data_IF_285424021773
#
_entry.id   IF_285424021773
#
_cell.length_a   1.000
_cell.length_b   1.000
_cell.length_c   1.000
_cell.angle_alpha   90.00
_cell.angle_beta   90.00
_cell.angle_gamma   90.00
#
_symmetry.space_group_name_H-M   'P 1'
#
loop_
_entity.id
_entity.type
_entity.pdbx_description
1 polymer ?
#
# COMPACT_ATOMS: atom_id res chain seq x y z
N UNK A 1 -2.53 -34.90 27.20
CA UNK A 1 -1.25 -34.11 26.78
C UNK A 1 -2.16 -32.40 26.89
N UNK A 2 -0.90 -32.54 27.81
CA UNK A 2 -0.97 -30.94 29.16
C UNK A 2 -0.54 -29.74 27.60
N UNK A 3 -0.57 -28.67 27.25
CA UNK A 3 -0.54 -27.78 26.54
C UNK A 3 0.10 -26.73 28.05
N UNK A 4 1.22 -26.13 27.96
CA UNK A 4 1.85 -25.36 28.85
C UNK A 4 2.08 -23.93 27.75
N UNK A 5 1.25 -22.86 28.80
CA UNK A 5 1.66 -21.35 27.92
C UNK A 5 2.97 -20.70 28.54
N UNK A 6 3.41 -20.62 27.45
CA UNK A 6 5.07 -20.06 27.67
C UNK A 6 4.91 -19.10 28.00
N UNK A 7 5.94 -18.49 28.76
CA UNK A 7 5.40 -17.03 29.40
C UNK A 7 6.28 -15.87 28.57
N UNK A 8 5.35 -14.58 28.53
CA UNK A 8 6.22 -13.54 27.51
C UNK A 8 7.16 -12.93 28.93
N UNK A 9 8.01 -12.69 28.36
CA UNK A 9 9.75 -12.33 28.75
C UNK A 9 9.42 -10.51 28.03
N UNK A 10 9.34 -9.98 28.98
CA UNK A 10 9.12 -8.53 28.94
C UNK A 10 10.45 -7.62 28.81
N UNK A 11 10.77 -7.58 27.35
CA UNK A 11 11.84 -6.17 27.06
C UNK A 11 11.77 -5.10 28.09
N UNK A 12 12.58 -4.39 29.33
CA UNK A 12 12.11 -3.51 29.68
C UNK A 12 13.35 -2.89 28.50
N UNK A 13 13.20 -1.61 27.93
CA UNK A 13 13.83 -1.07 27.18
C UNK A 13 14.93 -0.48 28.48
N UNK A 14 16.10 -0.56 28.25
CA UNK A 14 17.16 0.05 29.20
C UNK A 14 17.21 1.52 28.73
N UNK A 15 16.99 3.04 29.13
CA UNK A 15 17.45 4.01 28.51
C UNK A 15 18.71 3.99 28.86
N UNK A 16 19.89 3.69 28.03
CA UNK A 16 21.45 3.81 28.10
C UNK A 16 21.68 5.07 28.14
N UNK A 17 21.68 5.44 29.59
CA UNK A 17 21.97 7.65 29.86
C UNK A 17 23.64 7.81 29.97
N UNK A 18 23.93 7.07 29.10
CA UNK A 18 25.77 7.26 29.55
C UNK A 18 26.51 8.10 29.14
N UNK A 19 25.84 9.84 28.49
CA UNK A 19 26.42 10.15 27.83
C UNK A 19 26.09 11.78 28.36
N UNK A 20 25.56 11.98 29.87
CA UNK A 20 25.65 13.02 30.78
C UNK A 20 26.98 12.77 31.56
N UNK A 21 27.77 13.91 31.42
CA UNK A 21 29.16 13.91 32.21
C UNK A 21 28.40 14.66 34.16
N UNK A 22 27.52 15.25 33.97
CA UNK A 22 27.25 16.04 35.68
C UNK A 22 26.50 15.16 36.11
N UNK A 23 25.80 14.50 35.83
CA UNK A 23 25.05 13.23 36.38
C UNK A 23 26.04 12.44 37.29
N UNK A 24 27.42 11.82 37.11
CA UNK A 24 28.20 11.40 37.44
C UNK A 24 28.87 11.66 38.69
N UNK A 25 28.78 13.66 38.48
CA UNK A 25 28.84 13.85 39.82
C UNK A 25 28.27 14.00 41.13
N UNK A 26 26.66 13.96 40.69
CA UNK A 26 25.89 13.99 41.41
C UNK A 26 25.97 13.15 42.14
N UNK A 27 25.87 11.39 41.64
CA UNK A 27 25.78 10.49 42.06
C UNK A 27 27.20 9.88 42.77
N UNK A 28 28.22 10.47 42.81
CA UNK A 28 29.65 10.00 43.55
C UNK A 28 29.21 11.28 44.77
N UNK A 29 28.25 12.34 45.17
CA UNK A 29 28.41 12.91 46.00
C UNK A 29 27.12 12.24 47.41
N UNK A 30 26.17 11.73 46.33
CA UNK A 30 25.50 11.08 47.81
C UNK A 30 25.84 9.84 47.82
N UNK A 31 26.78 8.83 47.78
CA UNK A 31 27.30 7.47 48.09
C UNK A 31 28.71 7.80 48.92
N UNK A 32 28.78 9.11 49.39
CA UNK A 32 29.98 9.77 50.80
C UNK A 32 29.04 9.89 52.22
N UNK A 33 27.74 9.93 51.98
CA UNK A 33 27.12 10.10 53.69
C UNK A 33 27.33 8.25 54.10
N UNK A 34 28.32 7.95 55.66
CA UNK A 34 28.70 6.81 56.12
C UNK A 34 26.89 6.79 57.23
N UNK A 35 26.29 5.74 56.38
CA UNK A 35 24.93 5.06 56.97
C UNK A 35 23.95 4.70 56.02
N UNK A 36 23.93 5.24 55.10
CA UNK A 36 22.51 5.20 54.41
C UNK A 36 22.33 3.69 53.46
N UNK A 37 21.87 2.88 55.04
CA UNK A 37 21.84 1.68 54.20
C UNK A 37 20.12 1.53 53.69
N UNK A 38 19.89 1.17 51.91
CA UNK A 38 18.66 1.65 51.96
C UNK A 38 17.81 0.07 52.12
N UNK A 39 18.57 -0.88 52.64
CA UNK A 39 18.04 -2.48 53.16
C UNK A 39 17.33 -2.32 54.44
N UNK A 40 17.68 -1.03 55.35
CA UNK A 40 17.57 -1.30 56.89
C UNK A 40 15.76 -1.61 57.23
N UNK A 41 15.92 -3.02 58.22
CA UNK A 41 14.24 -2.86 58.08
C UNK A 41 13.54 -1.63 58.62
N UNK A 42 13.66 -1.39 59.15
CA UNK A 42 13.14 0.05 60.30
C UNK A 42 12.86 1.24 59.02
N UNK A 43 13.60 1.54 57.82
CA UNK A 43 13.07 2.19 56.91
C UNK A 43 12.10 1.34 55.65
N UNK A 44 11.84 0.25 55.91
CA UNK A 44 11.15 -0.65 55.01
C UNK A 44 9.78 -0.14 55.35
N UNK A 45 9.70 -0.67 56.44
CA UNK A 45 8.73 -0.12 57.65
C UNK A 45 8.39 1.20 57.62
N UNK A 46 9.35 2.29 57.67
CA UNK A 46 8.20 3.33 57.65
C UNK A 46 8.16 4.36 56.36
N UNK A 47 8.75 3.58 54.90
CA UNK A 47 8.09 3.85 53.82
C UNK A 47 6.92 3.00 53.66
N UNK A 48 6.66 1.44 54.07
CA UNK A 48 5.34 1.20 53.88
C UNK A 48 4.48 1.81 55.07
N UNK A 49 4.83 2.31 56.34
CA UNK A 49 3.94 3.68 56.94
C UNK A 49 3.29 4.92 56.04
N UNK A 50 4.39 5.28 55.04
CA UNK A 50 4.14 6.44 54.21
C UNK A 50 3.09 5.87 53.07
N UNK A 51 3.37 4.90 52.87
CA UNK A 51 2.40 4.23 51.61
C UNK A 51 1.17 4.05 52.41
N UNK A 52 0.86 3.59 53.25
CA UNK A 52 -0.53 3.81 54.06
C UNK A 52 -0.77 5.31 54.78
N UNK A 53 -0.02 5.76 54.52
CA UNK A 53 -0.21 7.57 54.55
C UNK A 53 -1.33 8.14 53.32
N UNK A 54 -0.62 7.46 52.66
CA UNK A 54 -0.88 8.09 51.06
C UNK A 54 -1.95 8.10 51.17
N UNK A 55 -3.41 9.06 50.73
CA UNK A 55 -4.60 9.13 50.65
C UNK A 55 -5.28 8.05 49.20
N UNK A 56 -5.51 7.45 49.64
CA UNK A 56 -6.28 6.42 48.92
C UNK A 56 -6.51 7.43 47.25
N UNK A 57 -6.40 6.81 46.24
CA UNK A 57 -6.97 7.81 45.19
C UNK A 57 -8.22 7.99 44.63
N UNK A 58 -8.96 7.64 45.41
CA UNK A 58 -10.90 8.11 45.69
C UNK A 58 -10.93 9.26 46.52
N UNK A 59 -9.84 9.26 47.67
CA UNK A 59 -9.81 10.72 48.30
C UNK A 59 -9.10 11.61 47.68
N UNK A 60 -7.87 11.43 47.05
CA UNK A 60 -7.17 12.63 46.58
C UNK A 60 -8.20 12.63 45.25
N UNK A 61 -9.31 11.79 44.58
CA UNK A 61 -10.41 12.30 43.55
C UNK A 61 -11.14 13.24 44.07
N UNK A 62 -11.49 12.93 45.15
CA UNK A 62 -12.63 13.53 46.17
C UNK A 62 -12.57 15.06 47.00
N UNK A 63 -10.98 15.38 47.03
CA UNK A 63 -10.37 16.07 47.23
C UNK A 63 -10.59 17.28 45.90
N UNK A 64 -10.27 16.23 44.94
CA UNK A 64 -10.07 17.47 43.64
C UNK A 64 -11.15 18.06 43.02
N UNK A 65 -12.03 17.35 42.92
CA UNK A 65 -13.48 17.62 42.81
C UNK A 65 -14.71 18.45 43.88
N UNK A 66 -14.26 17.77 45.07
CA UNK A 66 -14.29 19.42 46.09
C UNK A 66 -13.61 20.38 45.98
N UNK A 67 -12.02 20.52 45.42
CA UNK A 67 -11.88 21.80 45.21
C UNK A 67 -12.38 22.28 43.81
N UNK A 68 -12.81 21.70 42.74
CA UNK A 68 -13.42 22.43 41.78
C UNK A 68 -14.76 22.72 42.05
N UNK A 69 -15.50 22.79 43.24
CA UNK A 69 -16.47 22.79 43.28
C UNK A 69 -17.10 24.04 44.60
N UNK A 70 -15.52 24.42 44.70
CA UNK A 70 -15.87 25.40 46.18
C UNK A 70 -14.91 26.59 45.66
N UNK A 71 -14.55 26.90 44.41
CA UNK A 71 -13.79 28.35 44.06
C UNK A 71 -14.89 29.25 43.78
N UNK A 72 -15.75 29.91 44.81
CA UNK A 72 -16.35 30.98 44.71
C UNK A 72 -15.26 31.75 45.99
N UNK A 73 -14.92 32.58 45.82
CA UNK A 73 -14.31 33.82 46.81
C UNK A 73 -13.03 33.45 47.80
N UNK A 74 -12.17 33.03 46.95
CA UNK A 74 -10.35 33.48 47.53
C UNK A 74 -9.46 33.90 46.93
N UNK A 75 -9.25 35.12 47.32
CA UNK A 75 -8.38 36.03 46.25
C UNK A 75 -6.94 36.31 47.21
N UNK A 76 -6.24 34.72 46.28
CA UNK A 76 -4.53 34.94 46.50
C UNK A 76 -4.40 34.89 45.11
N UNK A 77 -4.43 35.71 44.46
CA UNK A 77 -3.14 36.32 43.23
C UNK A 77 -2.07 36.02 43.28
N UNK A 78 -1.53 34.93 42.09
CA UNK A 78 0.09 35.20 41.97
C UNK A 78 0.67 34.17 41.20
N UNK A 79 0.02 32.92 41.03
CA UNK A 79 0.24 31.74 40.61
C UNK A 79 -0.17 31.49 39.39
N UNK A 80 -2.12 31.73 39.58
CA UNK A 80 -2.97 30.79 38.47
C UNK A 80 -3.15 32.12 37.42
N UNK A 81 -2.77 33.42 37.73
CA UNK A 81 -2.44 34.44 36.63
C UNK A 81 -1.44 34.01 35.45
N UNK A 82 -0.38 33.06 35.43
CA UNK A 82 0.73 32.68 34.90
C UNK A 82 0.05 31.68 33.19
N UNK A 83 -1.48 30.49 33.58
CA UNK A 83 -1.97 29.73 32.85
C UNK A 83 -3.09 30.48 32.35
N UNK A 84 -3.88 31.33 32.75
CA UNK A 84 -4.74 32.24 32.45
C UNK A 84 -4.25 33.40 31.44
N UNK A 85 -3.07 34.03 31.74
CA UNK A 85 -2.63 34.69 30.62
C UNK A 85 -1.68 34.12 29.64
N UNK A 86 -1.40 32.99 30.07
CA UNK A 86 -0.79 31.80 28.68
C UNK A 86 -2.28 31.73 27.63
N UNK A 87 -3.15 31.27 28.48
CA UNK A 87 -4.18 30.99 27.49
C UNK A 87 -5.00 32.26 26.67
N UNK A 88 -5.22 33.34 27.19
CA UNK A 88 -5.58 34.38 26.58
C UNK A 88 -4.92 35.08 25.61
N UNK A 89 -3.13 35.03 25.54
CA UNK A 89 -2.62 35.32 24.81
C UNK A 89 -2.93 34.20 23.65
N UNK A 90 -3.32 32.79 23.77
CA UNK A 90 -3.15 31.86 22.86
C UNK A 90 -4.52 32.02 22.13
N UNK A 91 -5.69 32.75 23.05
CA UNK A 91 -6.66 32.54 22.12
C UNK A 91 -6.84 33.82 20.84
N UNK A 92 -6.01 35.36 21.82
CA UNK A 92 -5.80 36.55 21.02
C UNK A 92 -5.11 36.00 19.54
N UNK A 93 -3.89 35.03 19.66
CA UNK A 93 -3.33 34.56 18.26
C UNK A 93 -4.00 34.01 17.29
N UNK A 94 -5.16 33.33 17.82
CA UNK A 94 -6.09 32.31 16.98
C UNK A 94 -7.02 33.61 16.16
N UNK A 95 -7.30 34.64 17.04
CA UNK A 95 -8.17 35.51 16.21
C UNK A 95 -7.69 36.24 15.00
N UNK A 96 -6.55 36.20 14.75
CA UNK A 96 -5.76 36.64 13.17
C UNK A 96 -6.27 35.20 12.31
N UNK A 97 -7.11 35.81 11.31
CA UNK A 97 -7.27 35.56 10.05
C UNK A 97 -5.97 34.78 8.95
N UNK A 98 -6.24 33.26 8.66
CA UNK A 98 -5.52 32.97 7.81
C UNK A 98 -4.30 33.90 6.57
N UNK A 99 -5.41 34.23 5.91
CA UNK A 99 -4.62 35.70 4.83
C UNK A 99 -3.74 36.35 5.47
N UNK A 100 -3.67 36.75 7.08
CA UNK A 100 -2.99 37.44 7.82
C UNK A 100 -1.54 37.02 7.82
N UNK A 101 -2.07 35.58 8.50
CA UNK A 101 -0.74 34.81 9.27
C UNK A 101 0.24 34.17 8.04
N UNK A 102 -0.59 33.73 6.75
CA UNK A 102 0.71 33.39 5.31
C UNK A 102 0.91 34.67 4.71
N UNK A 103 0.06 35.40 4.82
CA UNK A 103 0.91 37.16 4.07
C UNK A 103 2.21 37.75 4.72
N UNK A 104 2.55 37.50 6.24
CA UNK A 104 3.06 37.95 6.72
C UNK A 104 4.27 36.98 7.28
N UNK A 105 3.98 35.59 6.87
CA UNK A 105 5.02 34.76 7.25
C UNK A 105 5.99 34.77 5.87
N UNK A 106 5.09 34.75 4.75
CA UNK A 106 6.04 35.00 3.52
C UNK A 106 6.60 36.02 3.03
N UNK A 107 6.33 37.46 4.39
CA UNK A 107 6.63 38.68 3.87
C UNK A 107 7.86 38.95 4.82
N UNK A 108 8.23 37.83 5.95
CA UNK A 108 9.00 38.21 6.98
C UNK A 108 10.58 38.24 7.21
N UNK A 109 10.64 36.50 5.63
CA UNK A 109 11.77 36.54 5.59
C UNK A 109 12.70 37.44 4.54
N UNK A 110 11.87 37.84 3.63
CA UNK A 110 12.40 39.15 2.46
C UNK A 110 12.57 40.41 3.15
N UNK A 111 11.99 40.83 4.43
CA UNK A 111 12.11 41.85 5.27
C UNK A 111 12.80 41.91 6.22
N UNK A 112 13.62 40.47 6.37
CA UNK A 112 14.45 40.59 7.86
C UNK A 112 15.33 41.55 8.07
N UNK A 113 15.80 41.69 7.41
CA UNK A 113 16.93 43.19 7.46
C UNK A 113 16.14 44.20 7.25
N UNK A 114 15.42 44.50 7.02
CA UNK A 114 14.47 45.87 7.05
C UNK A 114 13.74 45.55 9.13
N UNK A 115 13.33 44.59 9.26
CA UNK A 115 12.93 44.71 10.41
C UNK A 115 14.26 44.46 11.34
N UNK A 116 15.30 44.02 11.30
CA UNK A 116 16.56 44.37 11.89
C UNK A 116 17.11 45.77 12.17
N UNK A 117 16.93 46.44 11.31
CA UNK A 117 17.55 47.44 11.24
C UNK A 117 16.35 48.65 12.12
N UNK A 118 14.71 47.95 12.10
CA UNK A 118 13.60 48.83 12.64
C UNK A 118 13.63 48.55 14.01
N UNK A 119 14.42 47.43 14.20
CA UNK A 119 14.76 46.73 15.83
C UNK A 119 15.59 47.50 16.55
N UNK A 120 16.64 47.68 15.67
CA UNK A 120 18.00 48.68 15.94
C UNK A 120 17.23 50.31 16.11
N UNK A 121 16.59 50.71 15.76
CA UNK A 121 15.82 52.68 15.72
C UNK A 121 14.99 51.83 16.73
N UNK A 122 14.16 51.03 16.77
CA UNK A 122 13.16 51.61 18.05
C UNK A 122 12.79 50.38 18.75
N UNK A 123 13.19 50.05 19.95
CA UNK A 123 13.13 48.94 21.11
C UNK A 123 11.91 47.95 21.13
N UNK A 124 10.58 49.84 21.29
CA UNK A 124 9.58 49.42 21.62
C UNK A 124 8.64 49.03 20.32
N UNK A 125 8.83 49.60 19.20
CA UNK A 125 7.88 48.99 18.19
C UNK A 125 7.23 47.52 18.04
N UNK A 126 5.85 48.00 17.97
CA UNK A 126 4.98 46.04 17.39
C UNK A 126 5.37 45.74 16.76
N UNK A 127 5.94 44.65 16.78
CA UNK A 127 6.49 43.54 15.82
C UNK A 127 5.19 43.39 15.12
N UNK A 128 4.98 43.14 13.36
CA UNK A 128 3.81 42.48 13.00
C UNK A 128 3.57 40.88 13.79
N UNK A 129 2.08 40.66 13.66
CA UNK A 129 1.38 39.80 14.24
C UNK A 129 1.93 39.90 15.72
N UNK A 130 1.97 40.91 16.59
CA UNK A 130 1.93 41.29 17.82
C UNK A 130 3.35 40.39 18.54
N UNK A 131 4.51 40.47 18.24
CA UNK A 131 5.05 39.48 18.70
C UNK A 131 6.04 40.58 19.30
N UNK A 132 6.26 39.97 20.65
CA UNK A 132 7.51 40.79 21.34
C UNK A 132 9.16 40.32 20.88
N UNK A 133 9.43 39.89 20.25
CA UNK A 133 10.47 39.70 20.07
C UNK A 133 11.10 39.07 18.60
N UNK A 134 12.13 39.41 17.87
CA UNK A 134 11.63 39.07 16.25
C UNK A 134 12.73 37.85 15.90
N UNK A 135 12.76 37.12 16.73
CA UNK A 135 13.37 35.82 17.08
C UNK A 135 12.06 34.81 16.87
N UNK A 136 11.11 35.45 17.78
CA UNK A 136 10.27 34.54 17.61
C UNK A 136 9.20 34.65 16.70
N UNK A 137 9.35 36.40 15.68
CA UNK A 137 8.62 36.21 14.73
C UNK A 137 9.13 35.61 13.60
N UNK A 138 10.78 35.47 13.31
CA UNK A 138 11.56 34.34 12.62
C UNK A 138 10.88 33.13 12.36
N UNK A 139 11.19 32.51 14.06
CA UNK A 139 10.85 31.37 13.76
C UNK A 139 9.20 30.90 13.78
N UNK A 140 8.72 31.60 13.85
CA UNK A 140 6.91 30.99 13.83
C UNK A 140 6.97 31.44 12.06
N UNK A 141 7.10 32.43 11.41
CA UNK A 141 7.46 32.43 9.86
C UNK A 141 7.94 31.14 9.46
N UNK A 142 9.13 31.03 9.75
CA UNK A 142 9.75 29.33 9.10
C UNK A 142 9.15 28.49 9.39
N UNK A 143 8.51 28.47 10.49
CA UNK A 143 7.40 26.77 11.23
C UNK A 143 6.39 27.23 9.97
N UNK A 144 5.33 28.15 9.56
CA UNK A 144 4.40 28.09 9.05
C UNK A 144 5.05 28.08 7.45
N UNK A 145 6.08 28.48 6.91
CA UNK A 145 6.63 28.30 5.60
C UNK A 145 6.87 26.72 5.55
N UNK A 146 7.33 26.04 6.58
CA UNK A 146 7.27 24.69 6.35
C UNK A 146 6.36 24.11 6.45
N UNK A 147 5.52 24.07 6.98
CA UNK A 147 4.38 23.32 7.06
C UNK A 147 3.42 23.40 5.84
N UNK A 148 3.45 25.02 5.43
CA UNK A 148 2.78 25.54 3.89
C UNK A 148 2.99 24.31 2.65
N UNK A 149 4.59 24.79 3.01
CA UNK A 149 5.03 23.96 1.89
C UNK A 149 5.00 22.00 2.03
N UNK A 150 4.91 21.95 3.04
CA UNK A 150 4.52 20.14 3.71
C UNK A 150 2.62 20.36 3.04
N UNK A 151 1.81 21.02 3.50
CA UNK A 151 0.47 20.70 2.77
C UNK A 151 0.54 21.00 1.48
N UNK A 152 1.23 21.99 0.50
CA UNK A 152 1.37 21.30 -0.74
C UNK A 152 2.29 20.52 -1.59
N UNK A 153 2.86 19.75 -0.76
CA UNK A 153 3.32 18.75 -0.75
C UNK A 153 2.07 17.67 -0.92
N UNK A 154 1.41 17.44 0.22
CA UNK A 154 0.46 16.44 0.15
C UNK A 154 -0.81 16.88 -0.73
N UNK A 155 -1.24 17.91 -0.99
CA UNK A 155 -2.28 18.10 -2.21
C UNK A 155 -1.73 17.67 -3.26
N UNK A 156 0.05 18.29 -3.77
CA UNK A 156 0.49 17.52 -4.83
C UNK A 156 -0.02 16.26 -4.93
N UNK A 157 0.60 15.14 -4.03
CA UNK A 157 0.79 13.73 -3.42
C UNK A 157 -0.81 13.31 -4.00
N UNK A 158 -1.72 13.84 -3.20
CA UNK A 158 -2.96 13.71 -3.60
C UNK A 158 -3.66 13.79 -4.66
N UNK A 159 -3.23 14.75 -5.26
CA UNK A 159 -3.38 15.14 -6.94
C UNK A 159 -2.78 14.25 -7.80
N UNK A 160 -1.44 13.87 -7.50
CA UNK A 160 -0.96 12.92 -8.63
C UNK A 160 -0.95 11.84 -8.77
N UNK A 161 -1.24 11.47 -7.19
CA UNK A 161 -1.34 9.81 -6.59
C UNK A 161 0.28 9.38 -6.42
N UNK A 162 1.16 10.06 -6.65
CA UNK A 162 2.03 9.82 -6.45
C UNK A 162 3.38 10.58 -5.29
N UNK A 163 4.17 10.04 -4.72
CA UNK A 163 4.98 10.44 -3.51
C UNK A 163 6.18 11.37 -4.05
N UNK A 164 5.55 12.14 -4.37
CA UNK A 164 7.10 12.81 -5.43
C UNK A 164 8.19 13.69 -4.38
N UNK A 165 9.29 12.96 -4.89
CA UNK A 165 10.48 13.53 -4.57
C UNK A 165 10.09 15.17 -5.07
N UNK A 166 10.43 16.36 -4.52
CA UNK A 166 10.32 17.59 -5.29
C UNK A 166 11.28 17.91 -5.59
N UNK A 167 11.13 17.08 -6.77
CA UNK A 167 11.73 18.45 -8.29
C UNK A 167 10.83 19.63 -8.80
N UNK A 168 11.31 20.28 -8.11
CA UNK A 168 10.88 21.68 -8.44
C UNK A 168 11.01 21.89 -9.74
N UNK A 169 10.21 21.26 -10.68
CA UNK A 169 10.23 21.70 -12.37
C UNK A 169 9.61 22.46 -12.71
N UNK A 170 9.60 23.95 -13.35
CA UNK A 170 8.48 24.89 -13.52
C UNK A 170 7.70 24.15 -14.65
N UNK A 171 7.81 23.11 -15.03
CA UNK A 171 7.04 23.07 -16.25
C UNK A 171 5.89 21.90 -15.60
N UNK A 172 5.66 21.53 -14.24
CA UNK A 172 4.80 20.59 -13.69
C UNK A 172 3.53 21.13 -13.66
N UNK A 173 2.66 22.17 -14.08
CA UNK A 173 1.32 22.47 -13.87
C UNK A 173 0.56 22.13 -14.73
N UNK A 174 0.86 21.97 -15.69
CA UNK A 174 -0.08 21.09 -17.35
C UNK A 174 -0.39 20.04 -16.99
N UNK A 175 0.29 19.08 -16.40
CA UNK A 175 -0.21 17.27 -15.84
C UNK A 175 -1.27 17.23 -15.18
N UNK A 176 -0.60 18.23 -13.88
CA UNK A 176 -1.38 18.82 -12.79
C UNK A 176 -3.31 18.35 -12.97
N UNK A 177 -3.43 20.15 -13.79
CA UNK A 177 -4.11 20.35 -14.61
C UNK A 177 -5.06 19.27 -15.25
N UNK A 178 -4.31 19.01 -16.22
CA UNK A 178 -4.87 17.91 -16.94
C UNK A 178 -5.43 16.72 -16.55
N UNK A 179 -5.09 15.85 -15.38
CA UNK A 179 -5.13 14.63 -14.35
C UNK A 179 -6.56 15.54 -13.57
N UNK A 180 -6.14 16.29 -12.91
CA UNK A 180 -7.63 16.77 -12.18
C UNK A 180 -8.76 16.99 -12.73
N UNK A 181 -8.59 17.44 -14.14
CA UNK A 181 -9.34 17.67 -15.10
C UNK A 181 -10.12 16.44 -15.20
N UNK A 182 -9.55 15.04 -15.65
CA UNK A 182 -10.01 13.84 -15.72
C UNK A 182 -10.24 13.39 -14.86
N UNK A 183 -9.55 13.73 -13.62
CA UNK A 183 -10.47 12.94 -12.21
C UNK A 183 -12.01 13.56 -11.49
N UNK A 184 -12.17 14.71 -12.30
CA UNK A 184 -13.58 15.51 -12.05
C UNK A 184 -14.48 15.51 -12.89
N UNK A 185 -14.40 15.18 -14.00
CA UNK A 185 -14.83 14.62 -15.67
C UNK A 185 -15.35 13.04 -14.88
N UNK A 186 -14.41 11.98 -14.37
CA UNK A 186 -14.78 10.62 -14.25
C UNK A 186 -15.34 10.92 -12.67
N UNK A 187 -15.51 11.25 -11.93
CA UNK A 187 -16.50 11.70 -10.57
C UNK A 187 -17.88 12.22 -11.29
N UNK A 188 -17.78 13.42 -12.31
CA UNK A 188 -19.34 13.65 -12.94
C UNK A 188 -20.02 12.58 -13.36
N UNK A 189 -18.96 11.67 -14.16
CA UNK A 189 -19.70 10.36 -14.75
C UNK A 189 -19.97 9.00 -13.74
N UNK A 190 -18.85 8.91 -12.64
CA UNK A 190 -19.36 8.31 -11.86
C UNK A 190 -20.32 8.48 -11.06
N UNK A 191 -20.60 9.67 -10.51
CA UNK A 191 -21.41 10.23 -8.95
C UNK A 191 -22.84 10.05 -9.86
N UNK A 192 -23.27 10.45 -11.60
CA UNK A 192 -24.08 10.58 -12.20
C UNK A 192 -24.74 9.06 -11.78
N UNK A 193 -23.91 8.25 -12.87
CA UNK A 193 -24.18 6.33 -12.53
C UNK A 193 -24.30 5.65 -11.31
N UNK A 194 -23.74 6.09 -9.96
CA UNK A 194 -23.58 6.33 -8.64
C UNK A 194 -25.02 6.48 -8.19
N UNK A 195 -25.46 7.27 -8.55
CA UNK A 195 -27.04 7.58 -7.86
C UNK A 195 -27.72 7.62 -8.79
N UNK A 196 -27.98 7.18 -9.59
CA UNK A 196 -28.86 6.78 -10.51
C UNK A 196 -29.58 5.33 -10.27
N UNK A 197 -27.97 4.10 -10.14
CA UNK A 197 -28.13 2.95 -9.69
C UNK A 197 -28.57 3.21 -8.18
N UNK A 198 -28.08 3.86 -6.90
CA UNK A 198 -28.45 4.31 -6.02
C UNK A 198 -30.23 4.87 -5.67
N UNK A 199 -30.95 5.18 -6.65
CA UNK A 199 -32.33 5.42 -6.33
C UNK A 199 -32.88 4.49 -7.27
N UNK A 200 -32.29 3.83 -8.38
CA UNK A 200 -32.87 2.44 -8.75
C UNK A 200 -32.54 0.96 -7.65
N UNK A 201 -32.28 1.43 -6.29
CA UNK A 201 -32.22 0.16 -5.60
C UNK A 201 -33.60 -0.22 -5.11
N UNK A 202 -33.75 -1.35 -5.34
CA UNK A 202 -34.64 -2.55 -5.35
C UNK A 202 -34.75 -2.87 -3.97
N UNK A 203 -35.51 -2.49 -2.52
CA UNK A 203 -35.30 -2.69 -1.49
C UNK A 203 -35.32 -4.42 -0.94
N UNK A 204 -35.30 -5.36 -2.02
CA UNK A 204 -35.22 -6.62 -1.20
C UNK A 204 -33.91 -7.75 -2.23
N UNK A 205 -32.62 -6.71 -2.40
CA UNK A 205 -31.23 -7.36 -3.03
C UNK A 205 -30.62 -7.39 -1.30
N UNK A 206 -30.26 -8.81 -1.33
CA UNK A 206 -29.30 -9.32 -0.79
C UNK A 206 -28.18 -8.37 -0.21
N UNK A 207 -27.98 -8.37 0.96
CA UNK A 207 -26.30 -7.88 1.28
C UNK A 207 -24.92 -8.33 0.69
N UNK A 208 -25.25 -9.55 0.28
CA UNK A 208 -24.23 -10.39 -0.40
C UNK A 208 -23.64 -9.82 -1.82
N UNK A 209 -24.99 -10.08 -2.52
CA UNK A 209 -24.96 -9.26 -3.75
C UNK A 209 -24.26 -7.85 -4.63
N UNK A 210 -24.66 -6.89 -2.90
CA UNK A 210 -24.35 -5.63 -2.36
C UNK A 210 -23.10 -5.31 -2.34
N UNK A 211 -22.54 -6.48 -1.59
CA UNK A 211 -20.68 -6.38 -1.37
C UNK A 211 -19.98 -6.90 -2.81
N UNK A 212 -20.40 -7.64 -3.66
CA UNK A 212 -19.87 -7.89 -4.66
C UNK A 212 -19.93 -7.17 -5.91
N UNK A 213 -21.03 -6.60 -6.25
CA UNK A 213 -21.67 -5.58 -6.75
C UNK A 213 -20.48 -3.79 -6.78
N UNK A 214 -20.17 -3.75 -4.99
CA UNK A 214 -19.24 -2.56 -4.66
C UNK A 214 -18.06 -2.69 -5.02
N UNK A 215 -17.88 -4.08 -4.75
CA UNK A 215 -16.57 -4.57 -5.14
C UNK A 215 -15.92 -4.88 -6.89
N UNK A 216 -16.58 -4.67 -7.66
CA UNK A 216 -16.68 -4.60 -9.03
C UNK A 216 -16.79 -2.71 -9.57
N UNK A 217 -17.02 -2.23 -8.16
CA UNK A 217 -17.19 -0.81 -8.44
C UNK A 217 -16.38 0.21 -7.60
N UNK A 218 -14.61 -0.98 -7.71
CA UNK A 218 -14.17 -0.38 -6.25
C UNK A 218 -13.43 0.93 -7.48
N UNK A 219 -13.41 1.24 -8.62
CA UNK A 219 -12.68 1.99 -9.14
C UNK A 219 -13.74 3.76 -8.65
N UNK A 220 -14.76 3.33 -8.69
CA UNK A 220 -15.64 4.67 -7.91
C UNK A 220 -15.37 5.16 -6.71
N UNK A 221 -15.39 4.13 -5.72
CA UNK A 221 -14.62 4.10 -4.66
C UNK A 221 -13.72 4.95 -3.94
N UNK A 222 -12.53 4.37 -4.95
CA UNK A 222 -11.20 5.11 -5.08
C UNK A 222 -11.19 6.25 -5.85
N UNK A 223 -12.12 6.83 -6.74
CA UNK A 223 -12.59 8.51 -7.11
C UNK A 223 -12.72 9.06 -6.47
N UNK A 224 -13.67 8.73 -5.10
CA UNK A 224 -14.31 9.14 -4.36
C UNK A 224 -13.62 9.90 -3.25
N UNK A 225 -12.93 8.56 -2.81
CA UNK A 225 -11.77 8.62 -1.56
C UNK A 225 -10.37 9.97 -2.16
N UNK A 226 -10.28 9.50 -3.80
CA UNK A 226 -9.25 10.86 -3.88
C UNK A 226 -9.71 12.01 -3.56
N UNK A 227 -11.03 12.36 -4.46
CA UNK A 227 -11.62 13.98 -4.33
C UNK A 227 -11.59 14.27 -2.58
N UNK A 228 -11.99 13.43 -1.41
CA UNK A 228 -11.87 13.50 0.26
C UNK A 228 -10.95 13.92 0.39
N UNK A 229 -9.93 13.55 0.23
CA UNK A 229 -8.52 13.15 0.05
C UNK A 229 -8.14 14.72 -0.12
N UNK A 230 -8.28 15.08 -1.18
CA UNK A 230 -8.01 16.34 -1.92
C UNK A 230 -8.77 17.52 -1.23
N UNK A 231 -9.90 17.34 -1.01
CA UNK A 231 -10.93 18.73 -0.33
C UNK A 231 -10.34 18.18 1.21
N UNK A 232 -9.71 17.74 1.74
CA UNK A 232 -9.40 17.09 3.54
C UNK A 232 -7.71 17.78 3.06
N UNK A 233 -7.20 17.74 2.23
CA UNK A 233 -5.56 18.50 2.16
C UNK A 233 -5.63 19.70 1.97
N UNK A 234 -6.50 20.33 1.14
CA UNK A 234 -7.06 21.46 0.90
C UNK A 234 -7.56 22.37 2.10
N UNK A 235 -8.55 21.82 3.07
CA UNK A 235 -9.00 22.44 4.07
C UNK A 235 -7.97 22.16 5.09
N UNK A 236 -6.94 21.32 5.19
CA UNK A 236 -5.59 21.06 6.25
C UNK A 236 -4.68 22.71 5.54
N UNK A 237 -4.44 22.65 4.39
CA UNK A 237 -3.96 23.90 3.56
C UNK A 237 -4.22 25.18 4.44
N UNK A 238 -5.43 25.58 4.32
CA UNK A 238 -6.06 26.72 4.88
C UNK A 238 -6.26 27.22 6.22
N UNK A 239 -6.52 25.72 6.85
CA UNK A 239 -6.45 25.62 8.63
C UNK A 239 -4.22 25.06 9.02
N UNK A 240 -3.61 25.96 8.33
CA UNK A 240 -2.12 25.58 8.76
C UNK A 240 -1.75 26.62 9.59
N UNK A 241 -2.04 27.09 9.71
CA UNK A 241 -2.17 27.94 10.85
C UNK A 241 -2.70 27.73 12.15
N UNK A 242 -3.22 26.90 12.46
CA UNK A 242 -4.08 26.07 13.60
C UNK A 242 -2.98 25.06 13.63
N UNK A 243 -2.98 24.80 15.09
CA UNK A 243 -1.25 23.89 15.58
C UNK A 243 -2.36 22.38 15.55
N UNK A 244 -3.58 22.10 15.64
CA UNK A 244 -4.15 20.71 14.84
C UNK A 244 -3.81 20.39 14.03
N UNK A 245 -4.17 21.00 12.71
CA UNK A 245 -3.79 21.35 11.39
C UNK A 245 -2.32 20.69 11.50
N UNK A 246 -1.05 21.21 11.62
CA UNK A 246 0.11 21.17 11.67
C UNK A 246 0.00 19.73 12.19
N UNK A 247 -0.36 19.11 13.06
CA UNK A 247 0.19 18.10 13.69
C UNK A 247 -0.74 16.62 12.49
N UNK A 248 -2.11 17.28 11.39
CA UNK A 248 -2.47 16.45 11.10
C UNK A 248 -1.32 16.42 9.83
N UNK A 249 -0.95 17.30 9.14
CA UNK A 249 -0.13 17.58 7.80
C UNK A 249 1.15 16.64 8.69
N UNK A 250 2.00 16.64 9.43
CA UNK A 250 2.65 16.02 9.78
C UNK A 250 2.65 14.63 10.05
N UNK A 251 1.50 13.94 10.38
CA UNK A 251 1.07 12.74 10.60
C UNK A 251 1.06 12.09 9.25
N UNK A 252 -0.02 12.68 8.47
CA UNK A 252 0.40 12.45 7.13
C UNK A 252 1.53 12.46 6.37
N UNK A 253 2.53 13.55 5.98
CA UNK A 253 3.66 13.38 5.66
C UNK A 253 4.94 12.43 6.30
N UNK A 254 4.79 11.72 7.28
CA UNK A 254 4.73 10.18 8.38
C UNK A 254 4.70 9.37 7.55
N UNK A 255 3.03 9.10 7.59
CA UNK A 255 2.87 8.47 6.59
C UNK A 255 3.34 7.70 5.49
N UNK A 256 3.14 8.94 4.67
CA UNK A 256 3.59 9.43 3.62
C UNK A 256 5.24 8.76 3.45
N UNK A 257 6.24 9.37 4.12
CA UNK A 257 7.12 8.92 4.12
C UNK A 257 7.79 7.10 4.28
N UNK A 258 6.99 6.83 5.24
CA UNK A 258 6.74 5.31 6.01
C UNK A 258 6.56 4.24 4.02
N UNK A 259 5.78 4.82 3.45
CA UNK A 259 4.93 3.99 2.09
C UNK A 259 4.21 3.07 2.89
N UNK A 260 3.32 4.02 4.25
CA UNK A 260 2.02 3.20 4.87
C UNK A 260 1.28 2.65 4.06
N UNK A 261 0.79 3.61 2.99
CA UNK A 261 -0.64 2.73 1.64
C UNK A 261 0.11 1.67 1.17
N UNK A 262 1.27 1.62 0.59
CA UNK A 262 1.90 0.58 0.08
C UNK A 262 1.85 -0.76 1.35
N UNK A 263 2.51 -0.56 2.22
CA UNK A 263 1.69 -1.74 3.28
C UNK A 263 1.03 -1.64 3.52
N UNK A 264 0.02 -0.79 3.54
CA UNK A 264 -1.71 -1.28 3.96
C UNK A 264 -2.27 -2.16 2.53
N UNK A 265 -1.92 -1.61 1.79
CA UNK A 265 -2.10 -2.41 0.15
C UNK A 265 -2.01 -3.66 0.94
N UNK A 266 -0.23 -4.23 0.78
CA UNK A 266 -0.25 -5.27 0.62
C UNK A 266 -0.97 -6.36 2.32
N UNK A 267 -1.14 -5.82 2.95
CA UNK A 267 -1.84 -6.39 3.91
C UNK A 267 -3.51 -6.63 3.84
N UNK A 268 -3.89 -5.56 2.85
CA UNK A 268 -5.38 -5.28 2.19
C UNK A 268 -5.65 -6.72 1.16
N UNK A 269 -4.77 -5.92 0.15
CA UNK A 269 -5.07 -7.16 -1.05
C UNK A 269 -4.04 -8.24 -1.10
N UNK A 270 -4.58 -9.65 -1.17
CA UNK A 270 -3.76 -10.90 -1.36
C UNK A 270 -2.42 -11.01 -2.54
N UNK A 271 -1.62 -11.60 -2.44
CA UNK A 271 -0.97 -11.88 -2.94
C UNK A 271 -1.20 -12.41 -4.01
N UNK A 272 -0.68 -12.26 -5.65
CA UNK A 272 -1.46 -13.42 -6.50
C UNK A 272 -0.72 -14.72 -6.42
N UNK A 273 -1.09 -15.88 -6.36
CA UNK A 273 -0.75 -16.94 -6.22
C UNK A 273 -1.26 -18.44 -6.86
N UNK A 274 -0.17 -18.94 -7.77
CA UNK A 274 -0.27 -19.93 -8.58
C UNK A 274 -0.37 -21.56 -7.48
N UNK A 275 -0.91 -22.10 -7.59
CA UNK A 275 -0.99 -23.83 -6.51
C UNK A 275 -1.11 -24.62 -7.63
N UNK A 276 -0.92 -24.55 -8.68
CA UNK A 276 -1.04 -25.63 -9.84
C UNK A 276 -1.76 -25.10 -11.51
N UNK A 277 -1.20 -25.94 -12.49
CA UNK A 277 -1.82 -26.19 -13.49
C UNK A 277 -2.61 -26.83 -14.21
N UNK A 278 -3.65 -27.08 -14.86
CA UNK A 278 -4.53 -28.45 -15.20
C UNK A 278 -4.25 -28.29 -17.02
N UNK A 279 -3.41 -29.15 -17.39
CA UNK A 279 -2.95 -30.49 -17.16
C UNK A 279 -1.58 -30.24 -16.45
N UNK A 280 -1.06 -31.21 -15.45
CA UNK A 280 0.12 -31.36 -15.34
C UNK A 280 1.09 -31.54 -16.37
N UNK A 281 0.85 -31.88 -17.62
CA UNK A 281 1.81 -32.05 -18.36
C UNK A 281 1.18 -31.61 -20.19
N UNK A 282 2.00 -30.89 -20.97
CA UNK A 282 1.70 -31.14 -22.32
C UNK A 282 2.41 -31.56 -23.08
N UNK A 283 2.05 -31.73 -24.41
CA UNK A 283 3.03 -32.47 -25.60
C UNK A 283 3.65 -31.21 -26.53
N UNK A 284 5.01 -31.74 -26.86
CA UNK A 284 5.81 -30.79 -27.21
C UNK A 284 5.28 -30.32 -28.77
N UNK A 285 5.02 -28.87 -29.38
CA UNK A 285 4.65 -28.78 -30.15
C UNK A 285 3.20 -28.54 -30.47
N UNK A 286 2.35 -29.22 -29.53
CA UNK A 286 1.02 -28.70 -29.25
C UNK A 286 0.47 -27.33 -28.99
N UNK A 287 -0.26 -26.63 -29.61
CA UNK A 287 -1.59 -25.50 -28.95
C UNK A 287 -2.05 -25.72 -27.23
N UNK A 288 -1.73 -25.81 -26.75
CA UNK A 288 -2.29 -25.93 -25.40
C UNK A 288 -3.30 -25.05 -24.54
N UNK A 289 -4.43 -25.51 -24.30
CA UNK A 289 -5.13 -24.59 -23.09
C UNK A 289 -4.66 -24.89 -21.65
N UNK A 290 -3.73 -24.18 -20.83
CA UNK A 290 -3.35 -24.58 -19.36
C UNK A 290 -4.59 -23.60 -18.60
N UNK A 291 -5.07 -24.56 -17.54
CA UNK A 291 -5.14 -23.80 -16.60
C UNK A 291 -4.88 -23.44 -15.53
N UNK A 292 -4.65 -21.94 -14.71
CA UNK A 292 -4.04 -22.34 -13.77
C UNK A 292 -4.54 -21.92 -12.48
N UNK A 293 -4.92 -23.16 -11.46
CA UNK A 293 -5.27 -22.77 -10.37
C UNK A 293 -4.52 -22.29 -9.35
N UNK A 294 -5.53 -20.96 -8.91
CA UNK A 294 -4.96 -19.70 -8.00
C UNK A 294 -5.62 -19.41 -7.20
N UNK A 295 -5.30 -18.34 -6.65
CA UNK A 295 -5.83 -17.32 -5.90
C UNK A 295 -5.77 -15.66 -6.54
N UNK A 296 -6.44 -14.45 -6.56
CA UNK A 296 -5.99 -13.37 -7.12
C UNK A 296 -5.54 -12.84 -7.79
N UNK A 297 -5.27 -14.01 -9.38
CA UNK A 297 -5.17 -14.15 -10.74
C UNK A 297 -5.88 -13.20 -11.64
N UNK A 298 -5.87 -11.59 -11.47
CA UNK A 298 -6.56 -10.91 -12.77
C UNK A 298 -6.78 -11.24 -14.07
N UNK A 299 -7.74 -11.12 -14.57
CA UNK A 299 -8.03 -11.37 -16.05
C UNK A 299 -6.74 -10.26 -17.09
N UNK A 300 -6.55 -10.47 -18.23
CA UNK A 300 -5.88 -9.77 -18.95
C UNK A 300 -3.82 -9.61 -18.59
N UNK A 301 -3.68 -10.22 -17.10
CA UNK A 301 -2.39 -10.55 -16.85
C UNK A 301 -1.61 -11.13 -17.75
N UNK A 302 -0.16 -11.15 -17.90
CA UNK A 302 0.78 -12.00 -18.94
C UNK A 302 1.32 -13.12 -18.14
N UNK A 303 0.97 -14.11 -18.63
CA UNK A 303 2.05 -15.21 -17.80
C UNK A 303 2.91 -16.16 -18.98
N UNK A 304 3.84 -15.92 -18.34
CA UNK A 304 5.29 -16.52 -18.81
C UNK A 304 5.86 -17.94 -18.46
N UNK A 305 6.89 -18.54 -19.22
CA UNK A 305 7.03 -19.51 -18.37
C UNK A 305 8.95 -19.44 -18.64
N UNK A 306 9.49 -20.02 -17.79
CA UNK A 306 10.62 -20.42 -17.67
C UNK A 306 11.31 -22.09 -17.46
N UNK A 307 12.28 -22.50 -18.41
CA UNK A 307 12.82 -23.30 -18.47
C UNK A 307 13.29 -24.17 -16.88
N UNK A 308 13.32 -25.02 -16.57
CA UNK A 308 13.80 -25.47 -15.63
C UNK A 308 15.08 -25.96 -15.89
N UNK A 309 15.34 -27.18 -16.33
CA UNK A 309 16.79 -27.38 -16.51
C UNK A 309 17.78 -26.54 -17.41
N UNK A 310 17.00 -25.87 -18.43
CA UNK A 310 17.78 -24.60 -19.23
C UNK A 310 18.24 -23.43 -18.47
N UNK A 311 17.89 -23.21 -17.07
CA UNK A 311 17.95 -22.07 -16.31
C UNK A 311 17.79 -22.25 -15.18
N UNK A 312 16.08 -22.32 -14.43
CA UNK A 312 15.80 -22.37 -13.07
C UNK A 312 17.00 -23.04 -12.05
N UNK A 313 17.32 -24.12 -12.65
CA UNK A 313 18.48 -25.48 -12.04
C UNK A 313 19.32 -24.63 -11.34
N UNK A 314 19.94 -23.99 -12.22
CA UNK A 314 21.69 -23.27 -12.09
C UNK A 314 21.28 -21.55 -10.99
N UNK A 315 20.43 -20.89 -11.67
CA UNK A 315 19.94 -19.43 -11.43
C UNK A 315 18.84 -19.40 -10.60
N UNK A 316 18.52 -18.09 -10.23
CA UNK A 316 17.75 -17.77 -9.72
C UNK A 316 16.64 -17.65 -11.22
N UNK A 317 15.42 -17.61 -10.97
CA UNK A 317 14.05 -17.76 -11.78
C UNK A 317 13.63 -16.36 -12.73
N UNK A 318 13.73 -15.41 -11.49
CA UNK A 318 13.72 -13.94 -11.67
C UNK A 318 14.95 -13.49 -12.63
N UNK A 319 15.76 -14.28 -12.68
CA UNK A 319 16.79 -13.50 -13.94
C UNK A 319 17.14 -14.73 -15.39
N UNK A 320 16.81 -15.66 -15.37
CA UNK A 320 15.72 -16.13 -16.55
C UNK A 320 15.62 -15.67 -17.30
N UNK A 321 15.35 -16.55 -19.26
CA UNK A 321 14.57 -15.78 -19.91
C UNK A 321 13.28 -16.10 -20.02
N UNK A 322 12.52 -15.56 -19.78
CA UNK A 322 11.00 -15.85 -20.04
C UNK A 322 10.09 -16.05 -21.24
N UNK A 323 9.87 -17.61 -21.62
CA UNK A 323 9.40 -17.31 -22.89
C UNK A 323 8.12 -18.40 -22.90
N UNK A 324 7.73 -17.91 -23.70
CA UNK A 324 6.12 -18.64 -24.27
C UNK A 324 5.07 -17.33 -23.45
N UNK A 325 5.00 -16.44 -23.14
CA UNK A 325 4.45 -15.08 -22.56
C UNK A 325 2.76 -15.20 -23.85
N UNK A 326 1.97 -15.14 -22.82
CA UNK A 326 0.45 -15.42 -23.31
C UNK A 326 -0.25 -15.16 -21.98
N UNK A 327 -1.56 -14.58 -22.94
CA UNK A 327 -2.20 -13.59 -21.93
C UNK A 327 -3.58 -14.58 -21.26
N UNK A 328 -3.51 -14.21 -20.14
CA UNK A 328 -4.25 -14.86 -18.48
C UNK A 328 -5.63 -14.26 -18.99
N UNK A 329 -6.68 -15.43 -19.46
CA UNK A 329 -8.42 -15.02 -19.73
C UNK A 329 -9.23 -16.15 -18.79
N UNK A 330 -9.67 -15.49 -17.69
CA UNK A 330 -10.70 -16.49 -17.46
C UNK A 330 -10.24 -17.76 -16.23
N UNK A 331 -8.93 -17.59 -16.08
CA UNK A 331 -8.26 -19.19 -15.12
C UNK A 331 -7.37 -19.91 -16.72
N UNK A 332 -7.76 -19.35 -17.67
CA UNK A 332 -6.70 -19.96 -18.73
C UNK A 332 -5.66 -19.26 -19.52
N UNK A 333 -4.48 -20.00 -19.76
CA UNK A 333 -3.61 -19.31 -20.79
C UNK A 333 -3.64 -20.77 -22.26
N UNK A 334 -3.35 -19.81 -22.95
CA UNK A 334 -2.52 -20.50 -24.26
C UNK A 334 -1.47 -20.17 -24.52
N UNK A 335 -0.85 -21.62 -24.59
CA UNK A 335 0.70 -21.36 -24.66
C UNK A 335 0.79 -22.89 -25.78
N UNK A 336 2.06 -22.73 -26.45
CA UNK A 336 2.65 -23.89 -27.09
C UNK A 336 4.07 -24.15 -26.45
N UNK A 337 4.52 -25.02 -26.70
CA UNK A 337 6.43 -25.26 -26.00
C UNK A 337 6.88 -25.90 -27.14
N UNK A 338 7.84 -25.13 -27.43
CA UNK A 338 8.98 -25.58 -28.69
C UNK A 338 10.33 -26.62 -27.81
N UNK A 339 10.64 -27.18 -27.08
CA UNK A 339 11.05 -27.95 -26.37
C UNK A 339 10.79 -28.61 -25.32
N UNK A 340 11.56 -30.25 -24.93
CA UNK A 340 11.38 -30.40 -24.28
C UNK A 340 11.83 -30.14 -22.65
N UNK A 341 10.77 -29.80 -21.85
CA UNK A 341 11.45 -29.59 -20.14
C UNK A 341 10.58 -29.07 -19.48
N UNK A 342 10.72 -28.98 -17.76
CA UNK A 342 9.59 -28.83 -17.22
C UNK A 342 9.88 -27.12 -17.03
N UNK A 343 8.54 -26.50 -17.11
CA UNK A 343 8.35 -25.15 -17.39
C UNK A 343 7.88 -24.38 -15.63
N UNK A 344 8.42 -23.58 -15.79
CA UNK A 344 8.03 -22.61 -14.40
C UNK A 344 7.20 -21.84 -14.80
N UNK A 345 5.51 -21.57 -14.35
CA UNK A 345 4.90 -20.15 -14.54
C UNK A 345 5.76 -19.14 -13.78
N UNK A 346 5.59 -17.85 -14.37
CA UNK A 346 5.87 -16.34 -14.06
C UNK A 346 4.75 -15.77 -14.71
N UNK A 347 4.26 -15.17 -13.75
CA UNK A 347 2.90 -14.02 -13.54
C UNK A 347 2.98 -12.68 -13.49
N UNK A 348 2.96 -11.67 -14.42
CA UNK A 348 2.67 -10.70 -14.25
C UNK A 348 1.22 -9.69 -14.54
N UNK A 349 1.40 -8.93 -13.43
CA UNK A 349 -0.16 -8.21 -13.07
C UNK A 349 -0.28 -7.55 -14.71
N UNK A 350 -1.46 -7.25 -14.89
CA UNK A 350 -1.81 -6.55 -15.88
C UNK A 350 -1.42 -5.26 -15.46
N UNK A 351 -0.22 -4.54 -16.90
CA UNK A 351 -0.13 -3.09 -16.71
C UNK A 351 -1.47 -2.23 -16.20
N UNK A 352 -1.70 -1.97 -15.35
CA UNK A 352 -3.20 -0.84 -15.17
C UNK A 352 -1.95 0.51 -15.47
N UNK A 353 -2.60 1.36 -16.41
CA UNK A 353 -2.03 2.36 -16.69
C UNK A 353 -1.91 3.59 -15.84
N UNK A 354 -1.10 3.45 -14.67
CA UNK A 354 -0.76 3.82 -13.78
C UNK A 354 0.82 4.03 -13.69
N UNK A 355 1.49 4.87 -14.18
CA UNK A 355 2.78 5.05 -14.82
C UNK A 355 4.17 4.97 -12.90
N UNK A 356 3.88 3.93 -12.60
CA UNK A 356 4.73 3.61 -11.60
C UNK A 356 5.66 2.47 -12.06
N UNK A 357 6.44 1.80 -13.19
CA UNK A 357 7.60 1.73 -13.55
C UNK A 357 7.79 0.67 -12.21
N UNK A 358 7.73 0.69 -11.34
CA UNK A 358 8.06 0.21 -9.94
C UNK A 358 6.92 -1.66 -9.85
N UNK A 359 6.19 -1.28 -10.69
CA UNK A 359 4.76 -2.39 -9.82
C UNK A 359 4.32 -3.40 -11.16
N UNK A 360 5.33 -3.90 -11.98
CA UNK A 360 5.28 -4.97 -12.98
C UNK A 360 6.47 -6.36 -12.74
N UNK A 361 6.35 -6.09 -11.20
CA UNK A 361 7.66 -7.01 -10.62
C UNK A 361 6.57 -8.54 -11.33
N UNK A 362 7.36 -9.29 -11.75
CA UNK A 362 7.16 -10.55 -12.52
C UNK A 362 7.35 -11.43 -11.19
N UNK A 363 6.18 -12.33 -10.58
CA UNK A 363 6.38 -13.32 -9.86
C UNK A 363 6.30 -14.44 -10.41
N UNK A 364 7.37 -15.33 -10.02
CA UNK A 364 7.38 -16.42 -10.60
C UNK A 364 7.26 -17.87 -9.60
N UNK A 365 6.89 -18.75 -9.72
CA UNK A 365 6.25 -20.25 -8.85
C UNK A 365 6.56 -21.29 -8.90
N UNK A 366 8.19 -21.12 -8.60
CA UNK A 366 8.75 -22.23 -8.22
C UNK A 366 8.25 -23.95 -8.43
N UNK A 367 7.45 -23.91 -6.94
CA UNK A 367 6.51 -25.01 -6.58
C UNK A 367 5.70 -25.98 -7.87
N UNK A 368 5.43 -25.00 -9.07
CA UNK A 368 4.36 -25.46 -10.09
C UNK A 368 5.56 -25.65 -10.87
N UNK A 369 5.12 -26.99 -11.71
CA UNK A 369 6.01 -27.02 -12.78
C UNK A 369 4.83 -27.91 -13.91
N UNK A 370 4.97 -27.48 -15.12
CA UNK A 370 4.22 -28.55 -16.24
C UNK A 370 5.24 -28.45 -16.75
N UNK A 371 5.20 -30.33 -17.00
CA UNK A 371 6.21 -30.51 -17.98
C UNK A 371 5.65 -31.32 -19.41
N UNK A 372 7.16 -30.42 -20.18
CA UNK A 372 6.69 -31.03 -21.36
C UNK A 372 7.19 -32.30 -22.05
N UNK A 373 6.47 -33.11 -22.95
CA UNK A 373 6.95 -34.58 -23.42
C UNK A 373 7.03 -34.11 -24.49
N UNK A 374 7.49 -35.35 -25.22
CA UNK A 374 7.30 -35.72 -26.66
C UNK A 374 6.67 -37.37 -27.24
N UNK A 375 5.42 -37.11 -27.37
CA UNK A 375 4.68 -38.06 -28.13
C UNK A 375 4.86 -39.55 -27.76
N UNK A 376 6.22 -39.39 -28.49
CA UNK A 376 6.87 -40.76 -28.51
C UNK A 376 7.32 -41.02 -26.89
N UNK A 377 7.47 -40.52 -25.57
CA UNK A 377 7.19 -40.91 -24.65
C UNK A 377 6.41 -40.99 -23.50
N UNK A 378 5.12 -41.28 -24.04
CA UNK A 378 3.90 -42.01 -23.49
C UNK A 378 3.63 -43.22 -23.67
N UNK A 379 3.76 -43.67 -21.89
CA UNK A 379 3.66 -45.26 -21.64
C UNK A 379 2.30 -45.80 -22.58
N UNK A 380 3.04 -46.58 -23.20
CA UNK A 380 1.67 -47.22 -24.05
C UNK A 380 1.58 -46.62 -25.75
N UNK A 381 2.25 -45.79 -26.14
CA UNK A 381 2.07 -45.28 -27.66
C UNK A 381 2.96 -46.08 -28.60
N UNK A 382 3.97 -46.58 -28.49
CA UNK A 382 4.50 -47.98 -28.90
C UNK A 382 3.42 -49.36 -29.42
N UNK A 383 2.80 -49.26 -28.41
CA UNK A 383 1.70 -50.65 -28.80
C UNK A 383 0.80 -49.81 -29.52
N UNK A 384 0.35 -48.73 -29.45
CA UNK A 384 -1.07 -48.02 -29.87
C UNK A 384 -0.45 -48.00 -31.64
N UNK A 385 0.71 -47.43 -31.70
CA UNK A 385 0.85 -47.20 -33.28
C UNK A 385 1.39 -48.35 -33.98
N UNK A 386 1.87 -49.42 -33.15
CA UNK A 386 1.95 -51.07 -33.93
C UNK A 386 0.63 -51.34 -34.16
N UNK A 387 -0.42 -51.55 -33.61
CA UNK A 387 -1.33 -51.72 -34.15
C UNK A 387 -2.52 -50.69 -34.99
N UNK A 388 -2.02 -49.24 -35.29
CA UNK A 388 -2.74 -48.64 -36.29
C UNK A 388 -1.79 -48.87 -37.54
N UNK A 389 -0.58 -49.30 -37.27
CA UNK A 389 0.41 -49.39 -38.43
C UNK A 389 -0.62 -50.76 -39.19
N UNK A 390 -0.45 -52.04 -38.16
CA UNK A 390 -1.44 -53.15 -38.29
C UNK A 390 -2.75 -53.23 -39.22
N UNK A 391 -3.47 -52.11 -38.95
CA UNK A 391 -5.28 -51.73 -39.03
C UNK A 391 -4.62 -50.92 -40.71
N UNK A 392 -3.48 -50.39 -40.77
CA UNK A 392 -3.46 -49.39 -42.41
C UNK A 392 -3.22 -50.29 -43.20
N UNK A 393 -2.17 -51.29 -42.49
CA UNK A 393 -1.61 -52.51 -43.62
C UNK A 393 -3.06 -53.18 -44.24
N UNK A 394 -3.45 -53.36 -43.28
CA UNK A 394 -4.64 -54.65 -43.38
C UNK A 394 -5.76 -54.06 -44.61
N UNK A 395 -6.33 -52.61 -44.49
CA UNK A 395 -6.79 -51.71 -44.96
C UNK A 395 -6.25 -51.71 -46.78
N UNK A 396 -4.86 -51.56 -46.97
CA UNK A 396 -4.36 -51.86 -47.84
C UNK A 396 -3.98 -53.32 -48.54
N UNK A 397 -4.58 -54.25 -47.90
CA UNK A 397 -4.18 -55.22 -48.51
C UNK A 397 -5.81 -55.67 -49.26
N UNK A 398 -6.60 -54.83 -48.58
CA UNK A 398 -8.13 -55.17 -48.87
C UNK A 398 -8.38 -54.41 -49.84
N UNK A 399 -8.24 -53.26 -50.25
CA UNK A 399 -8.17 -52.53 -51.39
C UNK A 399 -7.47 -52.82 -52.49
N UNK A 400 -6.16 -53.57 -52.50
CA UNK A 400 -5.71 -53.92 -53.83
C UNK A 400 -6.20 -55.24 -54.08
N UNK A 401 -6.99 -56.25 -52.79
CA UNK A 401 -7.37 -57.76 -53.47
C UNK A 401 -8.84 -57.04 -54.07
N UNK A 402 -9.43 -55.61 -53.98
CA UNK A 402 -10.72 -55.50 -54.61
C UNK A 402 -10.46 -54.82 -55.99
N UNK A 403 -9.56 -54.25 -56.02
CA UNK A 403 -8.39 -53.89 -57.35
C UNK A 403 -8.72 -54.51 -58.53
N UNK A 404 -8.08 -55.80 -57.51
CA UNK A 404 -7.75 -57.13 -58.71
C UNK A 404 -8.79 -57.60 -59.25
N UNK A 405 -9.99 -57.67 -58.50
CA UNK A 405 -11.55 -58.62 -58.98
C UNK A 405 -12.23 -57.88 -60.12
N UNK A 406 -11.85 -56.46 -60.51
CA UNK A 406 -11.91 -55.69 -61.31
C UNK A 406 -11.66 -55.95 -62.83
N UNK A 407 -10.38 -56.71 -62.64
CA UNK A 407 -10.12 -56.36 -64.07
C UNK A 407 -9.93 -57.94 -64.68
N UNK A 408 -10.81 -58.81 -64.02
CA UNK A 408 -11.09 -60.06 -64.80
C UNK A 408 -12.45 -60.16 -65.23
N UNK A 409 -13.13 -59.19 -65.11
CA UNK A 409 -14.53 -59.64 -65.62
C UNK A 409 -14.69 -58.86 -66.59
N UNK A 410 -13.69 -57.80 -67.46
CA UNK A 410 -13.48 -57.71 -68.87
C UNK A 410 -13.05 -58.63 -69.92
N UNK A 411 -14.10 -59.58 -70.31
CA UNK A 411 -13.64 -60.16 -71.70
C UNK A 411 -14.90 -59.75 -73.01
N UNK A 412 -14.14 -59.42 -73.68
CA UNK A 412 -14.87 -58.76 -74.93
C UNK A 412 -15.97 -59.90 -75.90
N UNK A 413 -17.06 -59.52 -75.61
CA UNK A 413 -17.87 -60.41 -76.45
C UNK A 413 -17.66 -59.97 -77.86
N UNK A 414 -17.09 -60.77 -78.71
CA UNK A 414 -17.43 -60.82 -80.16
C UNK A 414 -18.56 -60.35 -80.90
N UNK A 415 -19.33 -60.01 -81.23
CA UNK A 415 -20.29 -59.38 -81.85
C UNK A 415 -20.24 -60.09 -83.48
N UNK A 416 -20.80 -60.85 -84.00
CA UNK A 416 -21.05 -61.18 -85.58
C UNK A 416 -21.78 -60.14 -85.89
N UNK A 417 -21.04 -59.57 -87.33
CA UNK A 417 -22.26 -58.85 -88.49
C UNK A 417 -23.55 -60.51 -88.81
N UNK A 418 -24.77 -59.93 -88.54
CA UNK A 418 -25.18 -60.58 -90.12
C UNK A 418 -26.00 -59.33 -90.86
N UNK A 419 -25.88 -59.62 -91.94
CA UNK A 419 -26.74 -58.90 -92.58
C UNK A 419 -28.01 -59.77 -93.18
N UNK A 420 -28.82 -58.65 -93.42
CA UNK A 420 -30.44 -59.10 -94.12
C UNK A 420 -31.38 -58.17 -93.73
#
# INVERSE_FOLDING_TARGET
MRIGIGGISGNTAVLDLSHSPDLKQQIRSFEKSPGFDIRSPDRIEERLDNLKRRPSLLDWLNEHVAQEGSSDDSEDEDEDVSAKHLSIIRTQREAYGWMRHTFWSLLTPPLLPFLLLMRACCSNCKLPMGHKCLLSLVYNSCVQILFLTLAMTLLQQSITGQAMVPRISYSGWEPMYHRLRIDLQSLKCNLSTCFQQALSWNRSTSLYELWCSLVDKLECVHGLLRMLAIISTLYLFFNCHKRWARMFIMFFCIGGALDAPKVLQRLVLPSPRITGTDPDYALLGEELFVALNGRNLESGATVSWVPYWGCAQTTSVYLCEKLHSSIFHQGVVTVRFDSTDLYIPCYQPPAKMMDTEAESQIICFENVKLRVKKIQSIPGWSKLNHTLRLETKASEIETNRVGNEKDEESMPVNTAKNEL
#
